data_IF_998004130135
#
_entry.id   IF_998004130135
#
_cell.length_a   1.000
_cell.length_b   1.000
_cell.length_c   1.000
_cell.angle_alpha   90.00
_cell.angle_beta   90.00
_cell.angle_gamma   90.00
#
_symmetry.space_group_name_H-M   'P 1'
#
loop_
_entity.id
_entity.type
_entity.pdbx_description
1 polymer ?
#
# COMPACT_ATOMS: atom_id res chain seq x y z
N UNK A 1 -5.53 12.72 -2.66
CA UNK A 1 -4.22 12.88 -1.44
C UNK A 1 -3.15 13.12 -1.93
N UNK A 2 -2.23 13.81 -1.27
CA UNK A 2 -1.11 14.73 -1.80
C UNK A 2 0.11 14.15 -0.55
N UNK A 3 -0.12 13.57 -0.09
CA UNK A 3 0.74 13.46 1.75
C UNK A 3 1.66 12.40 1.51
N UNK A 4 1.71 12.07 0.15
CA UNK A 4 2.83 10.96 -0.32
C UNK A 4 2.53 9.69 0.34
N UNK A 5 1.49 9.24 1.41
CA UNK A 5 1.34 7.88 2.07
C UNK A 5 0.62 7.05 2.03
N UNK A 6 0.21 6.64 -0.07
CA UNK A 6 -0.64 6.26 -0.18
C UNK A 6 -0.50 4.43 -0.04
N UNK A 7 1.02 3.92 0.61
CA UNK A 7 0.98 2.83 0.96
C UNK A 7 1.18 2.67 2.28
N UNK A 8 0.79 3.20 3.20
CA UNK A 8 0.14 3.14 4.84
C UNK A 8 -1.22 3.18 4.69
N UNK A 9 -2.18 3.99 4.09
CA UNK A 9 -2.87 3.97 3.83
C UNK A 9 -3.59 2.60 3.07
N UNK A 10 -3.00 2.56 1.90
CA UNK A 10 -3.41 1.02 1.23
C UNK A 10 -3.37 -0.43 2.53
N UNK A 11 -2.28 -0.45 3.30
CA UNK A 11 -2.29 -1.33 3.87
C UNK A 11 -3.37 -1.41 5.34
N UNK A 12 -3.33 -0.14 5.67
CA UNK A 12 -4.56 0.24 6.41
C UNK A 12 -5.80 0.01 6.04
N UNK A 13 -5.79 0.16 5.27
CA UNK A 13 -7.32 -0.39 4.38
C UNK A 13 -7.85 -1.52 3.99
N UNK A 14 -6.27 -2.38 4.08
CA UNK A 14 -6.68 -3.89 3.57
C UNK A 14 -7.04 -4.65 5.12
N UNK A 15 -6.09 -4.49 6.42
CA UNK A 15 -6.17 -4.33 7.73
C UNK A 15 -8.12 -4.09 7.83
N UNK A 16 -8.28 -3.45 8.02
CA UNK A 16 -9.28 -2.76 8.46
C UNK A 16 -10.28 -2.46 7.56
N UNK A 17 -11.49 -3.53 6.73
CA UNK A 17 -11.95 -2.93 5.55
C UNK A 17 -13.06 -2.02 6.20
N UNK A 18 -13.43 -1.25 5.20
CA UNK A 18 -14.98 -0.30 5.51
C UNK A 18 -15.64 -1.51 5.08
N UNK A 19 -17.08 -1.61 5.93
CA UNK A 19 -17.66 -3.18 5.01
C UNK A 19 -18.83 -2.21 4.33
N UNK A 20 -19.17 -1.35 4.37
CA UNK A 20 -20.31 -0.48 3.55
C UNK A 20 -19.70 0.34 2.57
N UNK A 21 -19.37 0.33 1.23
CA UNK A 21 -18.95 1.01 0.13
C UNK A 21 -19.97 2.77 0.13
N UNK A 22 -20.91 2.71 1.08
CA UNK A 22 -21.22 3.94 0.75
C UNK A 22 -20.97 4.63 1.96
N UNK A 23 -19.98 4.39 3.03
CA UNK A 23 -19.46 5.10 3.90
C UNK A 23 -18.02 5.73 3.28
N UNK A 24 -17.84 6.00 2.42
CA UNK A 24 -16.86 6.92 1.60
C UNK A 24 -15.78 5.91 2.73
N UNK A 25 -15.41 4.75 2.23
CA UNK A 25 -14.03 4.09 2.99
C UNK A 25 -12.71 4.89 2.03
N UNK A 26 -12.46 5.66 0.79
CA UNK A 26 -11.59 6.45 0.52
C UNK A 26 -10.97 7.23 1.49
N UNK A 27 -12.01 7.69 2.48
CA UNK A 27 -11.51 8.78 3.21
C UNK A 27 -10.44 8.15 4.60
N UNK A 28 -9.33 9.19 4.18
CA UNK A 28 -8.14 8.67 5.37
C UNK A 28 -8.59 8.50 6.98
N UNK A 29 -10.35 9.49 7.24
CA UNK A 29 -10.52 9.30 8.55
C UNK A 29 -10.87 8.29 8.82
N UNK A 30 -11.00 6.87 8.29
CA UNK A 30 -11.72 5.66 9.01
C UNK A 30 -10.40 4.81 9.23
N UNK A 31 -9.04 5.31 8.89
CA UNK A 31 -7.69 4.56 9.09
C UNK A 31 -7.22 5.74 10.31
N UNK A 32 -7.07 6.70 9.77
CA UNK A 32 -5.93 7.15 11.35
C UNK A 32 -6.25 6.69 12.91
N UNK A 33 -7.49 6.00 12.97
CA UNK A 33 -7.06 5.96 14.60
C UNK A 33 -6.17 4.11 14.54
N UNK A 34 -6.11 3.35 13.40
CA UNK A 34 -5.45 2.43 13.25
C UNK A 34 -4.07 2.82 12.64
N UNK A 35 -3.54 4.06 12.54
CA UNK A 35 -2.47 4.05 12.61
C UNK A 35 -0.90 3.80 13.49
N UNK A 36 -1.25 3.51 14.80
CA UNK A 36 -0.57 3.15 15.05
C UNK A 36 -0.20 1.31 15.61
N UNK A 37 -1.27 0.94 14.57
CA UNK A 37 -1.21 -0.71 14.96
C UNK A 37 -0.48 -1.44 14.11
N UNK A 38 0.47 -0.14 12.87
CA UNK A 38 1.37 -0.74 11.88
C UNK A 38 2.82 -0.24 12.17
N UNK A 39 3.67 -0.90 11.98
CA UNK A 39 5.12 -0.55 12.39
C UNK A 39 5.88 -0.43 11.02
N UNK A 40 5.71 1.11 10.88
CA UNK A 40 6.39 1.75 10.12
C UNK A 40 7.91 2.67 10.21
N UNK A 41 8.12 1.60 10.91
CA UNK A 41 9.43 2.23 11.46
C UNK A 41 10.59 1.98 10.13
N UNK A 42 11.23 2.60 9.99
CA UNK A 42 11.67 2.89 8.95
C UNK A 42 11.24 2.86 7.13
N UNK A 43 10.00 2.69 7.11
CA UNK A 43 9.58 3.15 6.21
C UNK A 43 9.28 4.53 5.70
N UNK A 44 10.02 4.82 4.65
CA UNK A 44 10.31 6.45 4.54
C UNK A 44 9.33 6.68 3.11
N UNK A 45 8.24 7.97 2.89
CA UNK A 45 7.30 8.15 2.11
C UNK A 45 8.01 9.22 1.01
N UNK A 46 7.19 8.96 -0.12
CA UNK A 46 7.03 7.94 -0.90
C UNK A 46 8.32 6.68 -0.64
N UNK A 47 7.62 5.58 -0.10
CA UNK A 47 8.08 4.38 0.10
C UNK A 47 8.95 3.83 -1.31
N UNK A 48 10.25 3.72 -1.08
CA UNK A 48 10.77 2.81 -2.36
C UNK A 48 10.51 1.21 -2.20
N UNK A 49 9.90 0.94 -3.35
CA UNK A 49 9.83 -0.73 -3.44
C UNK A 49 10.68 -1.65 -2.39
N UNK A 50 11.82 -0.75 -2.36
CA UNK A 50 13.10 -1.89 -1.62
C UNK A 50 13.00 -1.85 0.12
N UNK A 51 11.83 -0.55 0.74
CA UNK A 51 11.77 -0.59 1.41
C UNK A 51 10.66 -1.25 1.56
N UNK A 52 9.13 -1.31 0.69
CA UNK A 52 7.99 -2.26 0.90
C UNK A 52 8.14 -3.81 1.05
N UNK A 53 9.31 -3.96 0.76
CA UNK A 53 9.49 -5.69 0.57
C UNK A 53 10.41 -5.67 1.94
N UNK A 54 11.18 -4.82 2.71
CA UNK A 54 11.46 -5.28 3.81
C UNK A 54 10.27 -5.26 5.15
N UNK A 55 9.68 -3.99 5.31
CA UNK A 55 7.85 -3.77 5.83
C UNK A 55 7.53 -4.91 5.91
N UNK A 56 6.89 -5.85 4.68
CA UNK A 56 6.08 -6.86 4.34
C UNK A 56 7.42 -8.30 5.19
N UNK A 57 8.40 -8.59 4.91
CA UNK A 57 9.23 -9.38 5.79
C UNK A 57 8.82 -8.99 7.71
N UNK A 58 8.90 -7.99 7.71
CA UNK A 58 8.57 -7.24 9.54
C UNK A 58 7.05 -7.75 9.54
N UNK A 59 6.71 -7.02 9.14
CA UNK A 59 4.74 -7.14 9.83
C UNK A 59 4.44 -8.87 9.51
N UNK A 60 5.15 -9.64 9.09
CA UNK A 60 4.65 -10.74 8.32
C UNK A 60 3.34 -10.71 7.39
N UNK A 61 3.05 -9.83 6.61
CA UNK A 61 2.70 -9.99 5.83
C UNK A 61 2.76 -9.77 4.44
N UNK A 62 1.60 -10.90 3.93
CA UNK A 62 2.05 -10.75 2.23
C UNK A 62 1.72 -9.74 1.61
N UNK A 63 2.76 -9.17 0.85
CA UNK A 63 2.16 -8.23 0.40
C UNK A 63 2.63 -8.12 -1.48
N UNK A 64 1.93 -7.72 -1.88
CA UNK A 64 1.87 -7.47 -3.48
C UNK A 64 2.11 -6.31 -4.21
N UNK A 65 2.68 -5.78 -5.17
CA UNK A 65 2.70 -4.86 -5.15
C UNK A 65 2.57 -4.75 -7.06
N UNK A 66 1.80 -3.89 -7.89
CA UNK A 66 1.20 -3.91 -9.03
C UNK A 66 1.64 -2.40 -9.42
N UNK A 67 2.42 -2.26 -10.80
CA UNK A 67 1.99 -1.14 -11.12
C UNK A 67 0.85 -1.03 -12.79
N UNK A 68 1.06 0.14 -12.57
CA UNK A 68 0.19 0.52 -14.63
C UNK A 68 0.98 1.29 -15.33
N UNK A 69 0.75 1.07 -16.53
CA UNK A 69 1.68 1.63 -17.72
C UNK A 69 0.85 2.51 -17.72
N UNK A 70 0.79 3.71 -18.76
CA UNK A 70 0.25 4.68 -19.46
C UNK A 70 -0.98 4.00 -20.29
N UNK A 71 -1.15 2.80 -20.70
CA UNK A 71 -1.83 2.08 -21.82
C UNK A 71 -2.90 0.85 -20.61
N UNK A 72 -2.65 1.45 -19.19
CA UNK A 72 -3.25 0.39 -18.24
C UNK A 72 -2.89 -0.80 -18.36
N UNK A 73 -1.76 -1.29 -19.01
CA UNK A 73 -1.01 -2.47 -18.67
C UNK A 73 -0.76 -2.84 -17.40
N UNK A 74 -1.13 -3.98 -16.62
CA UNK A 74 -0.83 -4.60 -15.21
C UNK A 74 0.55 -5.12 -15.32
N UNK A 75 1.64 -4.92 -14.60
CA UNK A 75 2.61 -5.48 -14.46
C UNK A 75 3.21 -5.58 -12.90
N UNK A 76 3.86 -6.96 -12.34
CA UNK A 76 4.57 -6.69 -10.97
C UNK A 76 5.45 -6.10 -10.91
N UNK A 77 5.82 -5.85 -9.64
CA UNK A 77 6.48 -5.08 -9.27
C UNK A 77 7.38 -5.55 -8.16
N UNK A 78 6.69 -6.42 -6.63
CA UNK A 78 7.10 -7.15 -6.16
C UNK A 78 6.13 -8.11 -5.88
N UNK A 79 6.54 -9.41 -5.71
CA UNK A 79 5.57 -10.70 -5.52
C UNK A 79 5.88 -10.69 -3.83
N UNK A 80 4.89 -10.69 -2.70
CA UNK A 80 5.55 -11.93 -1.68
C UNK A 80 5.52 -13.31 -2.36
N UNK A 81 6.83 -14.01 -1.11
CA UNK A 81 7.43 -15.24 -1.75
C UNK A 81 6.57 -16.17 -0.69
N UNK A 82 5.71 -15.61 0.45
CA UNK A 82 4.63 -16.35 1.13
C UNK A 82 3.23 -16.17 1.24
N UNK A 83 2.80 -17.54 0.98
CA UNK A 83 1.60 -17.90 0.99
C UNK A 83 0.46 -17.72 2.64
N UNK A 84 0.28 -16.56 2.61
CA UNK A 84 -0.40 -15.80 3.80
C UNK A 84 -1.57 -15.48 3.42
N UNK A 85 -2.63 -14.75 4.40
CA UNK A 85 -3.59 -14.34 3.66
C UNK A 85 -2.88 -12.98 3.92
N UNK A 86 -3.00 -12.88 2.02
CA UNK A 86 -2.54 -12.11 1.11
C UNK A 86 -3.40 -10.34 0.47
N UNK A 87 -2.51 -9.64 0.93
CA UNK A 87 -3.19 -7.96 0.87
C UNK A 87 -2.38 -7.68 -0.11
N UNK A 88 -2.75 -7.85 -1.58
CA UNK A 88 -2.67 -7.51 -2.41
C UNK A 88 -3.13 -5.99 -2.74
N UNK A 89 -1.39 -4.94 -2.82
CA UNK A 89 -1.68 -3.27 -2.53
C UNK A 89 -1.38 -3.08 -4.03
N UNK A 90 -2.39 -2.14 -4.42
CA UNK A 90 -2.20 -1.62 -6.03
C UNK A 90 -1.76 -0.44 -5.78
N UNK A 91 -0.34 -0.20 -6.18
CA UNK A 91 0.67 1.11 -6.46
C UNK A 91 -0.21 1.67 -7.66
N UNK A 92 -0.28 2.92 -7.42
CA UNK A 92 -0.06 3.58 -8.62
C UNK A 92 1.24 4.92 -8.75
N UNK A 93 2.00 4.31 -8.99
CA UNK A 93 3.35 5.43 -9.35
C UNK A 93 2.78 6.34 -9.97
N UNK A 94 2.64 7.46 -9.35
CA UNK A 94 2.79 9.18 -10.20
C UNK A 94 3.64 9.07 -10.82
N UNK A 95 4.39 7.95 -12.31
CA UNK A 95 5.60 8.08 -13.05
C UNK A 95 5.48 9.90 -13.09
N UNK A 96 6.68 10.10 -12.23
CA UNK A 96 6.95 11.98 -12.50
C UNK A 96 7.45 11.44 -13.53
N UNK A 97 7.21 12.57 -14.64
CA UNK A 97 8.07 12.11 -16.25
C UNK A 97 8.89 13.48 -15.38
N UNK A 98 10.61 12.70 -15.64
CA UNK A 98 11.70 13.19 -15.92
C UNK A 98 11.50 14.13 -17.10
N UNK A 99 11.84 15.49 -16.93
CA UNK A 99 12.01 16.76 -17.61
C UNK A 99 12.96 16.48 -18.43
#
# INVERSE_FOLDING_TARGET
NRDNECFKYAVLSAINPVQDRKDNAYLPNHYLPFQSNLDLFGITFPSPLRNIGKFAKNDSLSINVYGFTQKNEVFCLLISEEERESTSICYIPQIRREA
#
